data_IF_892565706713
#
_entry.id   IF_892565706713
#
_cell.length_a   1.000
_cell.length_b   1.000
_cell.length_c   1.000
_cell.angle_alpha   90.00
_cell.angle_beta   90.00
_cell.angle_gamma   90.00
#
_symmetry.space_group_name_H-M   'P 1'
#
loop_
_entity.id
_entity.type
_entity.pdbx_description
1 polymer ?
#
# COMPACT_ATOMS: atom_id res chain seq x y z
N UNK A 1 31.90 44.46 -44.55
CA UNK A 1 32.02 43.72 -42.52
C UNK A 1 30.55 43.36 -42.82
N UNK A 2 30.13 41.85 -42.56
CA UNK A 2 28.94 41.71 -42.59
C UNK A 2 28.97 40.88 -40.63
N UNK A 3 28.49 41.51 -39.60
CA UNK A 3 28.42 40.86 -38.76
C UNK A 3 26.87 39.77 -38.70
N UNK A 4 27.49 38.41 -38.29
CA UNK A 4 26.17 37.68 -37.67
C UNK A 4 26.06 37.62 -36.67
N UNK A 5 24.70 38.29 -35.95
CA UNK A 5 24.36 38.10 -34.52
C UNK A 5 23.98 36.72 -34.36
N UNK A 6 24.86 35.84 -33.41
CA UNK A 6 24.19 34.54 -33.21
C UNK A 6 23.03 34.72 -32.27
N UNK A 7 21.85 34.43 -32.35
CA UNK A 7 21.39 34.18 -30.87
C UNK A 7 21.05 33.37 -29.97
N UNK A 8 21.89 32.86 -28.89
CA UNK A 8 22.09 31.74 -28.07
C UNK A 8 20.53 31.28 -27.44
N UNK A 9 19.84 30.44 -27.75
CA UNK A 9 18.85 30.15 -27.21
C UNK A 9 19.18 29.22 -25.84
N UNK A 10 18.79 29.79 -24.67
CA UNK A 10 18.78 29.29 -23.46
C UNK A 10 17.82 28.63 -23.03
N UNK A 11 18.62 27.36 -23.03
CA UNK A 11 17.18 26.16 -22.76
C UNK A 11 16.87 26.38 -21.35
N UNK A 12 15.60 26.88 -20.36
CA UNK A 12 15.91 26.73 -19.17
C UNK A 12 14.99 25.29 -18.57
N UNK A 13 15.79 24.49 -18.46
CA UNK A 13 15.98 23.16 -17.65
C UNK A 13 15.11 23.44 -16.74
N UNK A 14 13.62 23.12 -16.82
CA UNK A 14 12.34 23.04 -15.36
C UNK A 14 13.15 22.11 -14.84
N UNK A 15 14.18 22.22 -13.84
CA UNK A 15 13.76 21.10 -12.46
C UNK A 15 12.51 21.03 -12.05
N UNK A 16 12.30 19.73 -11.86
CA UNK A 16 11.00 19.31 -11.44
C UNK A 16 11.46 18.46 -9.74
N UNK A 17 11.03 19.60 -8.90
CA UNK A 17 11.51 18.92 -7.69
C UNK A 17 10.60 17.42 -7.07
N UNK A 18 11.81 16.94 -6.67
CA UNK A 18 10.80 15.57 -6.10
C UNK A 18 9.61 16.15 -5.34
N UNK A 19 8.39 15.39 -5.57
CA UNK A 19 7.28 15.73 -4.73
C UNK A 19 7.82 14.76 -2.84
N UNK A 20 7.42 15.59 -2.46
CA UNK A 20 7.63 15.07 -0.89
C UNK A 20 7.03 14.27 -0.44
N UNK A 21 7.72 12.82 0.07
CA UNK A 21 6.95 11.70 0.61
C UNK A 21 5.79 12.34 1.47
N UNK A 22 4.42 11.13 1.49
CA UNK A 22 3.43 11.43 2.19
C UNK A 22 3.17 10.41 2.81
N UNK A 23 2.56 10.70 4.15
CA UNK A 23 1.87 9.86 5.22
C UNK A 23 0.80 9.83 4.83
N UNK A 24 -0.09 8.27 4.90
CA UNK A 24 -0.99 8.07 4.68
C UNK A 24 -1.72 7.45 5.71
N UNK A 25 -2.84 7.04 6.44
CA UNK A 25 -3.26 6.58 7.40
C UNK A 25 -4.36 5.20 7.35
N UNK A 26 -4.29 4.27 8.27
CA UNK A 26 -5.09 2.96 7.92
C UNK A 26 -5.08 2.35 8.82
N UNK A 27 -6.84 2.75 9.55
CA UNK A 27 -7.20 2.48 10.66
C UNK A 27 -7.57 1.11 11.19
N UNK A 28 -7.05 0.53 12.24
CA UNK A 28 -7.71 -1.09 12.86
C UNK A 28 -8.70 -1.15 13.40
N UNK A 29 -9.60 -1.59 13.55
CA UNK A 29 -11.24 -0.88 13.77
C UNK A 29 -11.60 -2.53 13.89
N UNK A 30 -13.22 -2.73 14.83
CA UNK A 30 -14.01 -3.70 15.10
C UNK A 30 -14.93 -3.80 14.36
N UNK A 31 -15.18 -2.35 13.68
CA UNK A 31 -16.28 -2.00 13.08
C UNK A 31 -15.80 -0.93 12.30
N UNK A 32 -16.25 -1.10 11.14
CA UNK A 32 -15.97 -0.07 9.46
C UNK A 32 -16.94 0.88 9.67
N UNK A 33 -16.65 1.97 9.10
CA UNK A 33 -17.81 3.37 8.97
C UNK A 33 -19.02 2.54 8.40
N UNK A 34 -18.60 1.47 7.48
CA UNK A 34 -19.72 0.98 6.21
C UNK A 34 -20.83 -0.25 7.28
N UNK A 35 -19.97 -0.40 8.48
CA UNK A 35 -20.81 -1.22 9.48
C UNK A 35 -20.18 -2.94 9.32
N UNK A 36 -19.35 -2.83 8.42
CA UNK A 36 -18.57 -4.06 8.37
C UNK A 36 -17.81 -4.41 9.41
N UNK A 37 -17.77 -5.69 9.86
CA UNK A 37 -16.53 -6.28 10.99
C UNK A 37 -15.60 -6.40 11.00
N UNK A 38 -14.47 -6.00 12.04
CA UNK A 38 -13.24 -6.58 11.60
C UNK A 38 -12.32 -5.65 10.55
N UNK A 39 -12.25 -4.11 10.32
CA UNK A 39 -11.32 -4.60 9.35
C UNK A 39 -10.53 -2.88 9.21
N UNK A 40 -9.38 -3.47 8.13
CA UNK A 40 -8.64 -2.15 8.04
C UNK A 40 -9.37 -0.94 6.77
N UNK A 41 -9.60 0.29 7.25
CA UNK A 41 -9.69 1.76 7.01
C UNK A 41 -9.01 2.82 6.44
N UNK A 42 -8.93 2.59 5.15
CA UNK A 42 -9.44 1.84 4.13
C UNK A 42 -8.82 0.98 4.05
N UNK A 43 -9.63 -0.15 3.43
CA UNK A 43 -8.41 -1.48 2.80
C UNK A 43 -7.69 -1.36 1.70
N UNK A 44 -8.03 -0.41 0.89
CA UNK A 44 -7.50 -0.16 -0.30
C UNK A 44 -6.50 1.08 -0.36
N UNK A 45 -5.77 1.12 -0.68
CA UNK A 45 -4.85 2.44 -1.04
C UNK A 45 -3.71 2.12 -2.45
N UNK A 46 -3.71 3.64 -2.57
CA UNK A 46 -2.95 3.68 -3.94
C UNK A 46 -1.97 4.80 -3.24
N UNK A 47 -0.99 4.38 -3.02
CA UNK A 47 0.33 5.55 -2.84
C UNK A 47 1.54 5.52 -3.75
N UNK A 48 2.46 6.72 -3.60
CA UNK A 48 3.79 6.95 -4.71
C UNK A 48 5.03 6.34 -3.84
N UNK A 49 5.68 5.70 -4.57
CA UNK A 49 6.78 5.31 -4.27
C UNK A 49 7.41 6.31 -3.17
N UNK A 50 7.78 5.26 -2.16
CA UNK A 50 8.68 6.76 -0.87
C UNK A 50 8.15 7.12 -0.08
N UNK A 51 6.33 6.94 -0.10
CA UNK A 51 5.31 7.31 1.16
C UNK A 51 5.31 6.57 2.02
N UNK A 52 4.61 6.81 3.24
CA UNK A 52 4.40 6.11 3.97
C UNK A 52 3.07 5.56 4.94
N UNK A 53 2.54 4.45 5.13
CA UNK A 53 1.74 4.43 5.67
C UNK A 53 1.74 3.88 7.21
N UNK A 54 0.94 4.74 8.17
CA UNK A 54 0.73 4.93 9.50
C UNK A 54 -0.72 3.63 9.85
N UNK A 55 -0.21 2.75 9.90
CA UNK A 55 -1.40 1.65 10.98
C UNK A 55 -1.72 1.91 12.01
N UNK A 56 -2.62 2.74 12.27
CA UNK A 56 -3.32 3.49 13.68
C UNK A 56 -4.12 2.09 14.18
N UNK A 57 -3.37 2.15 15.60
CA UNK A 57 -4.19 1.13 16.65
C UNK A 57 -5.39 1.31 16.86
N UNK A 58 -6.41 2.08 16.39
CA UNK A 58 -7.40 2.88 16.52
C UNK A 58 -8.37 1.99 17.82
N UNK A 59 -8.56 0.96 17.72
CA UNK A 59 -9.46 -0.29 18.12
C UNK A 59 -8.43 -1.14 19.00
N UNK A 60 -8.52 -1.86 20.28
CA UNK A 60 -7.77 -3.40 20.76
C UNK A 60 -7.97 -4.35 19.97
N UNK A 61 -6.93 -5.06 19.87
CA UNK A 61 -7.00 -6.25 19.32
C UNK A 61 -6.86 -6.85 18.07
N UNK A 62 -5.89 -5.90 17.42
CA UNK A 62 -5.62 -5.76 16.13
C UNK A 62 -4.27 -5.61 15.68
N UNK A 63 -3.67 -6.14 14.45
CA UNK A 63 -2.08 -6.30 13.93
C UNK A 63 -2.21 -5.54 12.45
N UNK A 64 -0.97 -5.47 12.05
CA UNK A 64 -0.94 -5.15 10.61
C UNK A 64 0.67 -6.29 10.27
N UNK A 65 0.75 -6.85 9.56
CA UNK A 65 1.48 -7.92 8.80
C UNK A 65 1.26 -8.21 7.55
N UNK A 66 2.29 -8.56 6.81
CA UNK A 66 2.60 -8.94 5.37
C UNK A 66 2.23 -10.32 5.20
N UNK A 67 0.75 -10.52 4.28
CA UNK A 67 0.65 -11.23 3.91
C UNK A 67 2.05 -12.33 3.11
N UNK A 68 2.49 -13.57 2.99
CA UNK A 68 3.80 -14.15 2.25
C UNK A 68 3.12 -14.19 1.24
N UNK A 69 4.25 -14.26 -0.11
CA UNK A 69 3.32 -13.69 -1.08
C UNK A 69 2.98 -12.51 -1.72
N UNK A 70 2.53 -11.69 -1.11
CA UNK A 70 1.90 -10.32 -1.51
C UNK A 70 2.84 -9.43 -1.38
N UNK A 71 4.16 -9.83 -1.58
CA UNK A 71 5.22 -8.25 -1.54
C UNK A 71 6.04 -8.67 -3.13
N UNK A 72 6.35 -7.67 -3.50
CA UNK A 72 6.81 -7.31 -4.49
C UNK A 72 8.28 -7.84 -4.65
N UNK A 73 9.22 -8.16 -5.36
CA UNK A 73 10.58 -8.59 -5.33
C UNK A 73 11.10 -7.69 -4.68
N UNK A 74 11.94 -7.73 -3.77
CA UNK A 74 12.82 -6.42 -3.29
C UNK A 74 11.84 -5.54 -2.01
N UNK A 75 10.89 -6.01 -2.07
CA UNK A 75 9.75 -5.11 -1.22
C UNK A 75 10.09 -5.58 0.26
N UNK A 76 9.86 -4.38 0.91
CA UNK A 76 9.94 -4.62 2.35
C UNK A 76 8.96 -5.53 2.91
N UNK A 77 8.68 -6.55 3.99
CA UNK A 77 7.87 -6.92 4.67
C UNK A 77 7.33 -6.07 5.87
N UNK A 78 6.69 -6.78 6.44
CA UNK A 78 6.28 -5.88 8.06
C UNK A 78 5.52 -6.82 8.96
N UNK A 79 5.48 -6.50 10.10
CA UNK A 79 4.83 -7.26 11.05
C UNK A 79 5.08 -6.61 12.60
N UNK A 80 3.54 -6.06 12.86
CA UNK A 80 3.64 -5.52 14.15
C UNK A 80 2.80 -6.38 14.89
N UNK A 81 3.16 -6.11 16.31
CA UNK A 81 2.27 -6.83 17.41
C UNK A 81 1.13 -6.51 17.45
N UNK A 82 0.23 -7.05 18.09
CA UNK A 82 -1.16 -6.58 18.94
C UNK A 82 -1.09 -5.53 19.54
N UNK A 83 -2.18 -4.65 18.92
CA UNK A 83 -2.13 -3.38 19.59
C UNK A 83 -0.82 -2.34 19.25
N UNK A 84 0.02 -2.67 18.83
CA UNK A 84 1.33 -2.24 17.80
C UNK A 84 0.87 -0.92 16.89
N UNK A 85 1.14 0.20 16.85
CA UNK A 85 0.84 1.13 15.90
C UNK A 85 2.59 0.66 14.92
N UNK A 86 2.36 1.01 14.23
CA UNK A 86 3.31 0.65 13.07
C UNK A 86 3.36 2.12 11.63
N UNK A 87 4.71 2.16 11.45
CA UNK A 87 4.63 2.96 10.27
C UNK A 87 5.74 2.73 8.95
N UNK A 88 5.12 2.10 7.70
CA UNK A 88 6.08 1.43 6.78
C UNK A 88 6.11 2.29 5.73
N UNK A 89 7.31 2.05 5.66
CA UNK A 89 7.91 2.96 4.32
C UNK A 89 7.81 2.21 3.30
N UNK A 90 7.21 2.57 1.59
CA UNK A 90 6.97 1.93 0.81
C UNK A 90 8.06 2.34 -0.51
N UNK A 91 8.91 1.95 -0.43
CA UNK A 91 9.81 2.18 -1.80
C UNK A 91 9.84 1.85 -3.07
N UNK A 92 9.56 0.44 -3.22
CA UNK A 92 9.69 0.00 -3.75
C UNK A 92 8.28 -0.52 -4.84
N UNK A 93 7.72 0.24 -6.21
CA UNK A 93 6.71 -0.52 -6.47
C UNK A 93 5.81 -1.55 -6.71
N UNK A 94 4.39 -1.92 -6.78
CA UNK A 94 4.05 -3.22 -6.55
C UNK A 94 2.80 -3.50 -5.65
N UNK A 95 2.41 -4.24 -5.05
CA UNK A 95 1.27 -4.91 -4.72
C UNK A 95 1.89 -5.19 -3.36
N UNK A 96 1.37 -4.62 -1.94
CA UNK A 96 1.67 -4.71 -0.71
C UNK A 96 0.30 -5.33 0.65
N UNK A 97 0.05 -6.96 0.01
CA UNK A 97 -0.67 -6.88 0.67
C UNK A 97 -0.70 -7.41 2.51
N UNK A 98 -1.52 -6.93 3.28
CA UNK A 98 -1.14 -7.11 4.61
C UNK A 98 -2.50 -7.96 5.11
N UNK A 99 -2.27 -8.19 6.04
CA UNK A 99 -3.56 -8.86 7.27
C UNK A 99 -3.34 -8.26 8.92
N UNK A 100 -4.61 -8.81 9.25
CA UNK A 100 -4.51 -9.31 11.10
C UNK A 100 -4.62 -10.07 11.18
N UNK A 101 -3.54 -10.54 12.22
CA UNK A 101 -3.47 -12.30 12.05
C UNK A 101 -4.75 -12.40 12.89
N UNK A 102 -5.32 -12.21 13.96
CA UNK A 102 -6.27 -12.86 14.68
C UNK A 102 -7.82 -12.73 13.94
N UNK A 103 -7.77 -12.02 12.75
CA UNK A 103 -9.29 -11.44 12.12
C UNK A 103 -8.92 -11.85 10.60
N UNK A 104 -7.91 -12.18 10.40
CA UNK A 104 -7.98 -12.64 8.88
C UNK A 104 -8.68 -13.54 8.24
N UNK A 105 -9.18 -14.89 8.69
CA UNK A 105 -10.29 -15.35 8.65
C UNK A 105 -11.90 -14.81 8.77
N UNK A 106 -12.13 -13.66 8.91
CA UNK A 106 -13.28 -12.66 9.17
C UNK A 106 -12.83 -12.00 8.01
N UNK A 107 -12.13 -11.80 7.38
CA UNK A 107 -12.03 -10.86 6.33
C UNK A 107 -11.00 -9.57 6.30
N UNK A 108 -10.42 -9.53 7.79
CA UNK A 108 -9.18 -8.38 8.24
C UNK A 108 -8.54 -8.41 7.20
N UNK A 109 -8.20 -7.65 6.06
CA UNK A 109 -7.00 -7.79 5.14
C UNK A 109 -7.25 -6.69 4.74
N UNK A 110 -6.05 -6.04 3.98
CA UNK A 110 -5.76 -4.74 3.24
C UNK A 110 -4.90 -4.81 2.00
N UNK A 111 -4.73 -3.89 1.23
CA UNK A 111 -3.94 -4.09 0.17
C UNK A 111 -3.21 -2.42 -0.10
N UNK A 112 -2.07 -2.29 -0.27
CA UNK A 112 -1.30 -1.16 -0.44
C UNK A 112 -0.95 -1.04 -2.04
N UNK A 113 -0.97 -0.46 -3.15
CA UNK A 113 -0.48 -0.57 -4.47
C UNK A 113 0.19 0.42 -4.46
N UNK A 114 1.41 0.52 -4.49
CA UNK A 114 2.79 1.52 -4.74
C UNK A 114 3.18 1.38 -6.41
N UNK A 115 2.62 2.65 -6.82
CA UNK A 115 2.67 2.86 -8.03
C UNK A 115 2.18 2.00 -8.98
N UNK A 116 2.74 1.19 -9.66
CA UNK A 116 2.21 -0.27 -10.48
C UNK A 116 1.84 -1.75 -9.32
N UNK A 117 0.77 -2.51 -10.30
CA UNK A 117 0.47 -3.35 -9.97
C UNK A 117 1.42 -5.06 -10.42
N UNK A 118 2.54 -4.47 -11.14
CA UNK A 118 3.22 -5.50 -11.79
C UNK A 118 2.99 -7.12 -11.33
N UNK A 119 3.35 -7.40 -9.85
CA UNK A 119 3.26 -8.47 -9.33
C UNK A 119 1.80 -9.18 -8.72
N UNK A 120 0.73 -8.70 -9.59
CA UNK A 120 -0.55 -9.07 -10.02
C UNK A 120 -0.68 -10.43 -9.65
N UNK A 121 -0.38 -11.00 -10.74
CA UNK A 121 -0.54 -12.36 -9.83
C UNK A 121 0.12 -13.33 -9.28
N UNK A 122 1.18 -12.69 -8.81
CA UNK A 122 1.75 -13.61 -7.40
C UNK A 122 1.21 -13.83 -6.26
N UNK A 123 0.46 -12.00 -6.53
CA UNK A 123 -0.02 -11.28 -5.62
C UNK A 123 -1.54 -12.51 -5.35
N UNK A 124 -2.58 -12.42 -6.68
CA UNK A 124 -3.31 -13.33 -6.62
C UNK A 124 -3.48 -14.85 -6.19
N UNK A 125 -2.17 -15.61 -6.75
CA UNK A 125 -2.02 -16.53 -6.00
C UNK A 125 -1.76 -16.66 -4.87
N UNK A 126 -1.07 -15.61 -4.20
CA UNK A 126 -1.27 -15.84 -2.80
C UNK A 126 -2.20 -15.98 -1.89
N UNK A 127 -3.42 -14.75 -2.45
CA UNK A 127 -4.24 -14.42 -1.81
C UNK A 127 -5.33 -15.92 -2.21
N UNK A 128 -5.35 -16.85 -2.71
CA UNK A 128 -5.84 -17.90 -2.92
C UNK A 128 -5.61 -18.72 -1.52
N UNK A 129 -4.59 -18.21 -0.95
CA UNK A 129 -4.02 -19.55 0.26
C UNK A 129 -4.62 -18.78 2.03
N UNK A 130 -5.57 -17.52 1.50
CA UNK A 130 -5.98 -17.43 2.67
C UNK A 130 -6.91 -17.68 3.03
N UNK A 131 -7.11 -17.63 4.66
CA UNK A 131 -8.17 -18.64 5.11
C UNK A 131 -9.53 -18.06 5.31
N UNK A 132 -10.82 -18.53 5.17
CA UNK A 132 -12.08 -18.07 5.38
C UNK A 132 -12.71 -16.57 3.80
N UNK A 133 -12.91 -15.37 4.97
CA UNK A 133 -13.01 -14.53 4.62
C UNK A 133 -12.34 -13.85 3.62
N UNK A 134 -10.94 -13.81 4.57
CA UNK A 134 -9.67 -13.63 4.05
C UNK A 134 -9.49 -13.60 2.66
N UNK A 135 -9.59 -14.34 2.01
CA UNK A 135 -9.49 -14.98 0.47
C UNK A 135 -10.51 -13.88 -0.08
N UNK A 136 -11.71 -13.78 0.05
CA UNK A 136 -12.86 -13.61 -0.97
C UNK A 136 -12.83 -11.84 -0.54
N UNK A 137 -12.49 -11.22 0.26
CA UNK A 137 -12.02 -9.85 0.71
C UNK A 137 -10.66 -9.22 -0.29
N UNK A 138 -9.56 -9.92 -0.18
CA UNK A 138 -8.15 -9.93 -1.06
C UNK A 138 -8.34 -9.81 -2.37
N UNK A 139 -9.62 -10.96 -3.13
CA UNK A 139 -9.50 -11.00 -3.89
C UNK A 139 -10.10 -9.67 -4.45
N UNK A 140 -11.66 -9.56 -3.93
CA UNK A 140 -12.15 -7.87 -3.99
C UNK A 140 -11.27 -6.72 -4.55
N UNK A 141 -10.07 -6.74 -3.69
CA UNK A 141 -9.18 -5.66 -2.91
C UNK A 141 -8.49 -5.65 -4.48
N UNK A 142 -7.65 -6.46 -5.13
CA UNK A 142 -7.03 -7.25 -6.31
C UNK A 142 -8.04 -6.82 -7.00
N UNK A 143 -8.76 -6.52 -7.47
CA UNK A 143 -9.94 -6.67 -8.29
C UNK A 143 -9.86 -4.54 -8.62
N UNK A 144 -9.54 -3.98 -7.83
CA UNK A 144 -9.28 -2.62 -7.98
C UNK A 144 -7.56 -2.25 -7.85
N UNK A 145 -6.79 -3.27 -7.92
CA UNK A 145 -5.56 -2.78 -8.64
C UNK A 145 -5.28 -2.34 -9.95
N UNK A 146 -4.54 -1.73 -10.58
CA UNK A 146 -4.44 -1.47 -12.10
C UNK A 146 -2.95 -1.47 -12.34
#
# INVERSE_FOLDING_TARGET
MKFAFGAALAVLALAASPAAAKEWQVKMLNKGSDGKLMVFEPAFIKVAPGDTVKFVATQKGHNAESVAGMVPAGGSTFKGKINEEIVVRFARPGLYGYKCLPHVGMGMVGLVQVGNAANKAEASAAAAKLPGMGKKKMTELLAQAK
#
